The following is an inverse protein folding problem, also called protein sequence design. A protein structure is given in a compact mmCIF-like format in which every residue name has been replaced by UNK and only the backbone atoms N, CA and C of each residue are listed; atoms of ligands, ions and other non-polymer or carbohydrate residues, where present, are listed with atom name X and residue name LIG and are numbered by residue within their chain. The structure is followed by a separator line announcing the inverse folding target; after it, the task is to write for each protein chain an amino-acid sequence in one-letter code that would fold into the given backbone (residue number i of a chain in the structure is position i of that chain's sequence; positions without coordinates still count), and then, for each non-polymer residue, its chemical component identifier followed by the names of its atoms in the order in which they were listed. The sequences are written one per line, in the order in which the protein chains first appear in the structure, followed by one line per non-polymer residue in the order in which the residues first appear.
data_IF_606749462936
#
_entry.id   IF_606749462936
#
_cell.length_a   1.000
_cell.length_b   1.000
_cell.length_c   1.000
_cell.angle_alpha   90.00
_cell.angle_beta   90.00
_cell.angle_gamma   90.00
#
_symmetry.space_group_name_H-M   'P 1'
#
loop_
_entity.id
_entity.type
_entity.pdbx_description
1 polymer ?
#
# COMPACT_ATOMS: atom_id res chain seq x y z
N UNK A 1 31.96 -6.08 -2.31
CA UNK A 1 31.43 -6.22 -1.61
C UNK A 1 30.99 -5.07 -1.21
N UNK A 2 31.29 -3.74 -1.05
CA UNK A 2 30.81 -2.67 -0.64
C UNK A 2 29.12 -2.19 -1.15
N UNK A 3 29.16 -2.73 -2.38
CA UNK A 3 27.82 -2.39 -3.14
C UNK A 3 26.88 -3.43 -2.59
N UNK A 4 27.27 -4.90 -2.14
CA UNK A 4 26.50 -5.19 -1.62
C UNK A 4 25.72 -4.71 -0.43
N UNK A 5 26.67 -4.25 0.44
CA UNK A 5 26.18 -3.90 1.70
C UNK A 5 25.58 -2.77 1.83
N UNK A 6 25.74 -1.57 0.54
CA UNK A 6 24.84 -1.17 0.54
C UNK A 6 23.92 -1.13 0.13
N UNK A 7 23.19 -1.73 -0.74
CA UNK A 7 21.91 -2.68 -1.15
C UNK A 7 21.48 -2.98 0.13
N UNK A 8 22.41 -3.43 1.05
CA UNK A 8 21.53 -4.19 2.35
C UNK A 8 20.96 -3.07 3.27
N UNK A 9 21.86 -1.52 3.31
CA UNK A 9 21.16 -0.75 4.10
C UNK A 9 20.11 0.10 3.85
N UNK A 10 19.45 -0.61 2.65
CA UNK A 10 18.21 0.45 2.59
C UNK A 10 17.08 0.14 3.07
N UNK A 11 16.43 0.87 4.20
CA UNK A 11 15.79 0.52 5.22
C UNK A 11 13.88 -0.20 4.20
N UNK A 12 13.70 -0.82 4.76
CA UNK A 12 12.53 -1.78 4.60
C UNK A 12 11.40 -1.18 5.71
N UNK A 13 10.37 -0.88 4.70
CA UNK A 13 9.05 -0.62 5.76
C UNK A 13 8.23 -1.60 5.63
N UNK A 14 7.60 -1.59 6.54
CA UNK A 14 6.09 -2.49 7.04
C UNK A 14 5.31 -1.72 7.38
N UNK A 15 4.38 -1.77 6.71
CA UNK A 15 2.87 -0.88 7.36
C UNK A 15 1.49 -2.03 7.32
N UNK A 16 0.86 -2.02 8.00
CA UNK A 16 -0.02 -2.54 8.03
C UNK A 16 -1.70 -1.40 8.15
N UNK A 17 -2.74 -1.80 7.90
CA UNK A 17 -3.82 -0.26 7.79
C UNK A 17 -5.11 -0.68 6.96
N UNK A 18 -5.60 -0.07 6.79
CA UNK A 18 -6.96 -0.16 5.93
C UNK A 18 -7.37 1.15 5.31
N UNK A 19 -7.46 0.62 4.49
CA UNK A 19 -8.07 1.64 2.81
C UNK A 19 -9.03 2.52 3.33
N UNK A 20 -8.84 3.98 3.23
CA UNK A 20 -10.15 4.96 2.97
C UNK A 20 -10.40 5.09 2.28
N UNK A 21 -10.29 5.07 1.01
CA UNK A 21 -10.77 5.11 -0.18
C UNK A 21 -10.57 4.41 -1.35
N UNK A 22 -10.74 4.31 -2.07
CA UNK A 22 -10.99 2.91 -3.09
C UNK A 22 -9.50 3.69 -3.63
N UNK A 23 -8.58 2.69 -4.56
CA UNK A 23 -7.60 3.12 -5.31
C UNK A 23 -7.59 3.77 -6.24
N UNK A 24 -6.62 4.54 -6.44
CA UNK A 24 -6.42 6.19 -7.58
C UNK A 24 -5.87 5.71 -8.42
N UNK A 25 -5.85 5.82 -9.60
CA UNK A 25 -5.10 5.74 -10.91
C UNK A 25 -3.47 6.99 -10.61
N UNK A 26 -2.50 6.65 -10.84
CA UNK A 26 -1.74 7.88 -10.48
C UNK A 26 -0.74 7.54 -11.78
N UNK A 27 -1.00 8.54 -12.75
CA UNK A 27 -0.07 8.38 -13.76
C UNK A 27 -0.59 7.89 -14.97
N UNK A 28 0.37 6.38 -14.54
CA UNK A 28 0.32 5.60 -16.38
C UNK A 28 -0.72 4.12 -15.90
N UNK A 29 -0.45 3.79 -17.11
CA UNK A 29 -1.60 2.04 -17.12
C UNK A 29 -0.49 1.53 -15.70
N UNK A 30 -1.34 0.77 -15.27
CA UNK A 30 -1.15 0.04 -13.86
C UNK A 30 -0.11 0.69 -13.08
N UNK A 31 -0.88 2.05 -12.65
CA UNK A 31 0.19 2.61 -11.71
C UNK A 31 -0.42 3.37 -10.93
N UNK A 32 -0.83 2.89 -9.80
CA UNK A 32 -1.73 3.59 -8.58
C UNK A 32 -1.30 3.60 -6.94
N UNK A 33 -2.18 4.97 -6.43
CA UNK A 33 -2.28 5.18 -5.23
C UNK A 33 -2.74 4.66 -4.27
N UNK A 34 -2.37 4.24 -2.98
CA UNK A 34 -3.35 3.81 -1.82
C UNK A 34 -3.37 4.48 -0.86
N UNK A 35 -4.19 5.27 -0.41
CA UNK A 35 -4.74 5.62 1.18
C UNK A 35 -4.81 4.98 2.02
N UNK A 36 -4.05 4.49 3.42
CA UNK A 36 -4.58 4.20 4.48
C UNK A 36 -4.37 4.83 5.49
N UNK A 37 -5.07 4.35 6.39
CA UNK A 37 -4.50 4.56 7.86
C UNK A 37 -4.09 3.45 8.42
N UNK A 38 -2.78 4.01 9.85
CA UNK A 38 -2.06 3.10 10.30
C UNK A 38 -3.51 2.42 10.89
N UNK A 39 -3.88 1.44 11.31
CA UNK A 39 -4.37 0.97 12.07
C UNK A 39 -5.43 1.56 12.94
N UNK A 40 -6.81 1.42 12.48
CA UNK A 40 -8.18 2.04 12.90
C UNK A 40 -7.63 3.05 14.36
N UNK A 41 -6.69 2.53 15.14
CA UNK A 41 -7.28 2.87 16.47
C UNK A 41 -6.15 3.69 16.56
N UNK A 42 -5.59 3.83 15.52
CA UNK A 42 -4.14 4.71 15.65
C UNK A 42 -4.46 6.51 15.28
N UNK A 43 -3.79 7.46 15.42
CA UNK A 43 -4.28 8.81 15.50
C UNK A 43 -4.80 9.05 13.72
N UNK A 44 -4.65 8.53 13.22
CA UNK A 44 -5.02 8.85 12.17
C UNK A 44 -4.38 9.48 10.76
N UNK A 45 -3.44 9.00 10.98
CA UNK A 45 -2.22 9.17 10.16
C UNK A 45 -2.60 8.81 9.32
N UNK A 46 -2.37 9.53 7.66
CA UNK A 46 -2.49 8.76 6.62
C UNK A 46 -1.49 8.33 5.91
N UNK A 47 -1.40 7.56 5.46
CA UNK A 47 -0.09 6.69 4.84
C UNK A 47 -0.69 6.71 3.36
N UNK A 48 0.33 6.97 1.67
CA UNK A 48 -0.07 6.99 1.11
C UNK A 48 1.09 6.28 0.10
N UNK A 49 0.58 5.45 -0.45
CA UNK A 49 1.72 3.96 -0.88
C UNK A 49 1.47 4.17 -2.38
N UNK A 50 2.54 3.93 -3.46
CA UNK A 50 2.27 4.04 -4.44
C UNK A 50 2.77 2.52 -4.97
N UNK A 51 1.91 1.89 -5.87
CA UNK A 51 2.47 0.70 -6.77
C UNK A 51 2.24 1.12 -7.58
N UNK A 52 2.87 0.22 -8.83
CA UNK A 52 3.28 -0.04 -10.23
C UNK A 52 3.36 -1.67 -10.32
N UNK A 53 3.16 -1.82 -11.70
CA UNK A 53 3.21 -3.24 -12.45
C UNK A 53 2.21 -3.81 -12.32
N UNK A 54 2.12 -5.06 -13.19
CA UNK A 54 0.67 -5.76 -13.66
C UNK A 54 0.74 -6.52 -12.54
N UNK A 55 1.29 -7.19 -11.67
CA UNK A 55 0.73 -7.87 -10.75
C UNK A 55 0.21 -6.94 -9.43
N UNK A 56 0.91 -5.63 -9.10
CA UNK A 56 0.45 -4.95 -8.13
C UNK A 56 -1.09 -4.85 -8.89
N UNK A 57 -1.26 -4.16 -9.92
CA UNK A 57 -2.35 -3.84 -10.81
C UNK A 57 -3.23 -4.47 -10.29
N UNK A 58 -2.95 -5.61 -10.74
CA UNK A 58 -4.41 -6.84 -11.34
C UNK A 58 -4.49 -7.28 -9.41
N UNK A 59 -3.56 -7.25 -8.48
CA UNK A 59 -4.05 -7.61 -7.25
C UNK A 59 -5.07 -6.55 -6.57
N UNK A 60 -4.92 -4.88 -7.02
CA UNK A 60 -5.43 -3.94 -6.65
C UNK A 60 -7.00 -3.90 -7.12
N UNK A 61 -6.77 -4.49 -8.44
CA UNK A 61 -7.92 -4.37 -9.00
C UNK A 61 -9.17 -5.40 -8.56
N UNK A 62 -8.49 -6.76 -8.28
CA UNK A 62 -9.30 -7.74 -7.46
C UNK A 62 -9.83 -7.45 -5.79
N UNK A 63 -8.87 -6.92 -5.05
CA UNK A 63 -8.92 -6.79 -3.99
C UNK A 63 -9.40 -5.41 -3.46
N UNK A 64 -8.91 -4.64 -3.99
CA UNK A 64 -8.27 -3.64 -3.23
C UNK A 64 -9.90 -2.30 -3.00
N UNK A 65 -10.24 -2.19 -2.14
CA UNK A 65 -11.25 -1.19 -2.14
C UNK A 65 -11.50 -0.66 -0.51
N UNK A 66 -12.22 0.82 -0.49
CA UNK A 66 -12.43 1.60 0.85
C UNK A 66 -12.62 0.27 1.50
N UNK A 67 -12.28 0.05 2.90
CA UNK A 67 -12.21 -0.67 3.86
C UNK A 67 -11.56 -2.19 3.84
N UNK A 68 -10.85 -2.08 2.69
CA UNK A 68 -10.23 -3.22 2.79
C UNK A 68 -8.72 -3.04 3.50
N UNK A 69 -8.29 -4.73 4.13
CA UNK A 69 -7.09 -4.17 4.87
C UNK A 69 -5.70 -4.31 4.14
N UNK A 70 -4.53 -3.81 4.52
CA UNK A 70 -3.51 -4.40 3.62
C UNK A 70 -2.52 -4.15 4.63
N UNK A 71 -1.37 -4.98 3.89
CA UNK A 71 -0.48 -5.25 4.43
C UNK A 71 0.81 -4.46 3.34
N UNK A 72 1.93 -4.02 3.22
CA UNK A 72 2.57 -3.39 2.33
C UNK A 72 4.29 -3.53 2.84
N UNK A 73 5.36 -3.92 2.05
CA UNK A 73 6.34 -3.97 2.32
C UNK A 73 7.26 -3.41 1.16
N UNK A 74 8.06 -2.20 1.51
CA UNK A 74 8.44 -1.51 0.34
C UNK A 74 9.47 -0.71 1.12
N UNK A 75 9.93 0.14 -0.06
CA UNK A 75 10.90 1.69 0.61
C UNK A 75 10.26 2.89 0.91
N UNK A 76 11.40 3.63 1.23
CA UNK A 76 10.40 4.87 1.25
C UNK A 76 10.40 5.77 0.18
N UNK A 77 9.23 6.50 0.15
CA UNK A 77 8.80 6.94 -1.09
C UNK A 77 9.19 8.46 -1.26
N UNK A 78 8.79 9.10 -2.26
CA UNK A 78 9.14 10.39 -2.30
C UNK A 78 8.53 11.44 -2.16
N UNK A 79 8.90 12.30 -0.94
CA UNK A 79 8.53 12.85 0.10
C UNK A 79 7.68 14.32 -0.91
N UNK A 80 8.55 14.51 -2.22
CA UNK A 80 7.98 15.80 -3.49
C UNK A 80 6.35 15.51 -3.82
N UNK A 81 6.46 14.12 -3.98
CA UNK A 81 5.39 13.70 -4.42
C UNK A 81 4.56 13.21 -3.64
N UNK A 82 4.59 12.96 -2.48
CA UNK A 82 3.35 12.87 -1.46
C UNK A 82 3.47 11.69 -0.80
N UNK A 83 4.16 10.75 -1.76
CA UNK A 83 4.55 9.02 -1.41
C UNK A 83 5.01 8.89 -0.42
N UNK A 84 4.37 7.98 0.43
CA UNK A 84 5.17 7.68 1.56
C UNK A 84 5.64 6.23 1.68
N UNK A 85 5.52 5.50 0.68
CA UNK A 85 5.94 4.57 0.73
C UNK A 85 6.24 3.60 -0.62
N UNK A 86 7.08 3.41 -1.43
CA UNK A 86 6.87 2.64 -2.93
C UNK A 86 6.87 1.28 -2.22
N UNK A 87 5.34 0.38 -2.65
CA UNK A 87 5.79 -1.26 -2.42
C UNK A 87 6.36 -1.73 -3.26
N UNK A 88 6.78 -2.82 -2.97
CA UNK A 88 7.61 -3.73 -3.38
C UNK A 88 6.56 -4.84 -2.95
N UNK A 89 6.10 -5.26 -2.09
CA UNK A 89 5.07 -6.40 -1.76
C UNK A 89 3.56 -5.83 -1.61
N UNK A 90 2.78 -6.50 -1.64
CA UNK A 90 1.06 -5.71 -1.63
C UNK A 90 0.06 -6.94 -0.96
N UNK A 91 -0.28 -6.79 0.14
CA UNK A 91 -0.91 -8.31 0.62
C UNK A 91 -2.50 -7.44 0.76
N UNK A 92 -3.94 -7.52 -0.11
CA UNK A 92 -4.59 -7.19 0.41
C UNK A 92 -5.68 -8.03 1.00
N UNK A 93 -6.52 -8.09 2.02
CA UNK A 93 -7.51 -8.52 2.13
C UNK A 93 -8.89 -7.46 2.01
N UNK A 94 -9.62 -8.54 1.28
CA UNK A 94 -10.96 -7.99 0.93
C UNK A 94 -12.36 -8.14 1.86
N UNK A 95 -11.38 -9.23 2.69
CA UNK A 95 -12.76 -10.10 3.06
C UNK A 95 -13.21 -9.19 4.45
N UNK A 96 -12.04 -8.26 5.27
CA UNK A 96 -12.28 -7.83 6.15
C UNK A 96 -13.54 -7.05 6.33
N UNK A 97 -14.02 -6.82 5.58
CA UNK A 97 -15.05 -5.45 5.85
C UNK A 97 -16.59 -6.37 5.96
N UNK A 98 -16.65 -7.37 5.49
CA UNK A 98 -17.44 -7.95 5.14
C UNK A 98 -18.31 -8.27 6.22
N UNK A 99 -17.95 -8.52 6.82
CA UNK A 99 -19.05 -9.12 8.08
C UNK A 99 -20.43 -8.98 7.60
N UNK A 100 -20.73 -8.68 7.91
CA UNK A 100 -21.32 -9.18 7.81
C UNK A 100 -22.09 -9.36 7.10
N UNK A 101 -22.17 -9.08 6.95
CA UNK A 101 -22.83 -9.30 6.35
C UNK A 101 -23.48 -10.23 6.20
N UNK A 102 -23.31 -10.47 5.71
CA UNK A 102 -23.79 -11.22 5.63
C UNK A 102 -23.93 -11.69 5.88
N UNK A 103 -24.86 -11.81 6.43
CA UNK A 103 -24.93 -12.15 6.76
C UNK A 103 -25.09 -12.52 7.07
#
# INVERSE_FOLDING_TARGET
MATEEQRATEPVIWFEGTLIRDPQPHGGHDDWLLEALVDPDGNGRKITIHASGGDHSENIGRNAHKGARLMVKGTAGDEESGIDIEATSLAIDPSHDEPDGKR
#
